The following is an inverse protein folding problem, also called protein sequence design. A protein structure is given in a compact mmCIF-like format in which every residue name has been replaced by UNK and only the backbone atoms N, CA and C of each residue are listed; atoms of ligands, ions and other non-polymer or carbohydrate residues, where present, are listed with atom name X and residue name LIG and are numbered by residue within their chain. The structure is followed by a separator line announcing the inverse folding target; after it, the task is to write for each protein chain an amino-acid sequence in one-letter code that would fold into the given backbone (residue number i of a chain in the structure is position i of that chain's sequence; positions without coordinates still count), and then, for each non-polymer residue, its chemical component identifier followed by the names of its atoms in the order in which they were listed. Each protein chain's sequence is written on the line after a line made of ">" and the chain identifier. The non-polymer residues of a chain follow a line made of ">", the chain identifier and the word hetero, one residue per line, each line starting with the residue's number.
data_IF_590536610558
#
_entry.id   IF_590536610558
#
_cell.length_a   1.000
_cell.length_b   1.000
_cell.length_c   1.000
_cell.angle_alpha   90.00
_cell.angle_beta   90.00
_cell.angle_gamma   90.00
#
_symmetry.space_group_name_H-M   'P 1'
#
loop_
_entity.id
_entity.type
_entity.pdbx_description
1 polymer ?
#
# COMPACT_ATOMS: atom_id res chain seq x y z
N UNK A 1 45.37 25.89 41.47
CA UNK A 1 46.17 26.40 41.26
C UNK A 1 47.53 25.04 40.54
N UNK A 2 47.91 25.27 39.77
CA UNK A 2 48.55 26.62 38.83
C UNK A 2 47.76 26.40 37.22
N UNK A 3 47.40 27.55 36.82
CA UNK A 3 48.05 27.58 35.57
C UNK A 3 47.11 27.68 34.64
N UNK A 4 46.42 28.97 33.97
CA UNK A 4 45.41 28.71 32.11
C UNK A 4 45.64 28.48 31.00
N UNK A 5 45.14 28.39 30.33
CA UNK A 5 45.33 28.29 28.51
C UNK A 5 44.86 29.53 27.93
N UNK A 6 45.38 30.70 27.28
CA UNK A 6 44.79 31.74 27.23
C UNK A 6 44.28 31.77 25.65
N UNK A 7 42.85 32.32 25.78
CA UNK A 7 42.46 32.84 24.25
C UNK A 7 43.51 34.48 23.68
N UNK A 8 43.58 34.67 22.77
CA UNK A 8 42.48 34.95 21.27
C UNK A 8 43.92 35.58 20.21
N UNK A 9 43.63 35.43 19.22
CA UNK A 9 42.64 36.80 18.74
C UNK A 9 42.55 36.86 16.87
N UNK A 10 41.33 37.24 16.39
CA UNK A 10 41.13 38.09 15.44
C UNK A 10 40.69 37.77 14.14
N UNK A 11 39.76 38.07 13.46
CA UNK A 11 39.07 38.22 12.22
C UNK A 11 40.10 39.25 11.23
N UNK A 12 39.63 39.11 9.89
CA UNK A 12 38.56 39.23 9.24
C UNK A 12 39.54 39.48 7.74
N UNK A 13 38.42 38.95 6.57
CA UNK A 13 38.26 39.01 5.11
C UNK A 13 39.17 39.22 4.11
N UNK A 14 39.14 38.84 2.82
CA UNK A 14 38.15 38.78 1.33
C UNK A 14 38.77 38.27 0.18
N UNK A 15 37.52 37.73 -0.48
CA UNK A 15 38.00 37.80 -1.88
C UNK A 15 37.76 36.32 -2.39
N UNK A 16 36.35 36.03 -3.49
CA UNK A 16 36.52 35.32 -4.24
C UNK A 16 36.10 33.84 -4.99
N UNK A 17 35.20 33.66 -5.15
CA UNK A 17 34.52 32.55 -5.49
C UNK A 17 35.26 32.13 -6.68
N UNK A 18 35.70 30.45 -7.23
CA UNK A 18 35.88 29.73 -8.59
C UNK A 18 36.01 28.56 -7.94
N UNK A 19 34.58 28.07 -9.12
CA UNK A 19 34.80 26.05 -9.22
C UNK A 19 35.69 25.68 -10.17
N UNK A 20 36.35 24.71 -9.65
CA UNK A 20 36.91 24.07 -10.84
C UNK A 20 35.83 22.66 -11.57
N UNK A 21 35.87 22.19 -12.85
CA UNK A 21 35.47 21.24 -13.30
C UNK A 21 36.43 20.35 -13.79
N UNK A 22 36.35 19.33 -13.98
CA UNK A 22 37.42 17.91 -13.67
C UNK A 22 37.60 17.53 -14.84
N UNK A 23 39.32 17.38 -14.90
CA UNK A 23 40.00 16.87 -16.09
C UNK A 23 40.37 15.47 -16.56
N UNK A 24 40.51 15.53 -17.74
CA UNK A 24 40.27 14.28 -18.89
C UNK A 24 41.62 13.41 -18.64
N UNK A 25 41.37 12.06 -18.66
CA UNK A 25 42.21 11.08 -18.95
C UNK A 25 42.08 9.98 -20.82
N UNK A 26 43.51 10.16 -21.12
CA UNK A 26 43.75 9.80 -22.49
C UNK A 26 43.00 8.62 -23.01
N UNK A 27 42.59 8.78 -24.56
CA UNK A 27 42.52 7.72 -25.46
C UNK A 27 43.61 7.11 -25.76
N UNK A 28 43.12 5.70 -26.08
CA UNK A 28 43.93 4.57 -27.43
C UNK A 28 42.96 3.95 -28.18
N UNK A 29 42.97 4.41 -29.41
CA UNK A 29 42.44 4.29 -30.64
C UNK A 29 42.76 2.73 -31.04
N UNK A 30 41.20 2.33 -31.39
CA UNK A 30 41.54 1.31 -32.62
C UNK A 30 40.21 0.67 -33.20
N UNK A 31 39.78 0.96 -34.56
CA UNK A 31 39.10 -0.39 -35.17
C UNK A 31 37.77 0.52 -35.44
N UNK A 32 37.23 1.41 -36.61
CA UNK A 32 36.28 1.64 -37.34
C UNK A 32 35.62 0.44 -38.39
N UNK A 33 34.62 -0.01 -37.79
CA UNK A 33 33.40 -0.29 -38.52
C UNK A 33 32.82 0.15 -39.36
N UNK A 34 32.26 0.68 -40.59
CA UNK A 34 31.27 1.22 -40.32
C UNK A 34 29.65 0.56 -40.59
N UNK A 35 28.16 1.37 -40.09
CA UNK A 35 27.44 0.74 -40.06
C UNK A 35 26.47 -0.02 -41.06
N UNK A 36 25.29 -0.46 -41.54
CA UNK A 36 24.75 -0.99 -42.47
C UNK A 36 24.42 0.31 -43.53
N UNK A 37 24.36 0.15 -44.12
CA UNK A 37 23.50 1.79 -45.33
C UNK A 37 22.40 0.40 -45.60
N UNK A 38 20.97 0.96 -45.37
CA UNK A 38 19.82 0.92 -45.98
C UNK A 38 19.57 0.57 -46.84
N UNK A 39 19.70 -0.46 -48.21
CA UNK A 39 19.45 -0.36 -50.10
C UNK A 39 18.11 -0.07 -49.71
N UNK A 40 17.16 0.24 -50.13
CA UNK A 40 15.50 0.21 -50.97
C UNK A 40 16.03 -0.75 -51.84
N UNK A 41 15.45 -2.24 -51.90
CA UNK A 41 15.18 -3.15 -52.36
C UNK A 41 13.86 -2.68 -52.92
N UNK A 42 13.03 -2.83 -54.51
CA UNK A 42 12.27 -3.08 -55.13
C UNK A 42 11.53 -4.59 -55.05
N UNK A 43 10.05 -4.55 -54.99
CA UNK A 43 9.38 -5.44 -55.75
C UNK A 43 9.88 -6.75 -55.23
N UNK A 44 9.02 -8.11 -54.90
CA UNK A 44 8.70 -9.44 -55.51
C UNK A 44 6.92 -9.35 -54.44
N UNK A 45 6.43 -10.35 -55.35
CA UNK A 45 5.08 -10.62 -55.00
C UNK A 45 4.30 -10.78 -53.76
N UNK A 46 3.51 -10.09 -53.62
CA UNK A 46 2.23 -11.07 -52.11
C UNK A 46 1.82 -12.03 -52.54
N UNK A 47 1.84 -13.12 -52.59
CA UNK A 47 1.26 -14.76 -51.69
C UNK A 47 1.83 -15.62 -51.50
N UNK A 48 2.32 -15.58 -49.96
CA UNK A 48 2.39 -16.58 -48.88
C UNK A 48 1.70 -16.66 -48.00
N UNK A 49 1.26 -18.12 -47.68
CA UNK A 49 -0.31 -17.94 -46.15
C UNK A 49 0.91 -17.54 -45.69
N UNK A 50 0.24 -16.97 -44.11
CA UNK A 50 1.09 -16.11 -43.21
C UNK A 50 0.73 -17.48 -42.51
N UNK A 51 1.82 -18.11 -42.11
CA UNK A 51 2.15 -19.45 -40.87
C UNK A 51 1.45 -18.60 -39.76
N UNK A 52 0.70 -18.97 -38.54
CA UNK A 52 0.02 -18.57 -37.34
C UNK A 52 1.20 -18.20 -36.65
N UNK A 53 1.88 -17.05 -36.16
CA UNK A 53 2.85 -16.73 -35.38
C UNK A 53 2.86 -17.52 -34.25
N UNK A 54 3.89 -18.16 -33.58
CA UNK A 54 3.63 -18.87 -32.51
C UNK A 54 3.34 -17.95 -31.35
N UNK A 55 2.46 -18.46 -30.30
CA UNK A 55 2.09 -17.25 -29.60
C UNK A 55 3.51 -17.02 -28.81
N UNK A 56 3.46 -15.33 -28.76
CA UNK A 56 4.66 -14.74 -28.68
C UNK A 56 4.40 -15.48 -26.67
N UNK A 57 5.13 -15.71 -25.76
CA UNK A 57 5.48 -15.51 -24.45
C UNK A 57 6.02 -14.29 -24.24
N UNK A 58 4.60 -14.06 -23.30
CA UNK A 58 4.72 -13.06 -22.36
C UNK A 58 5.57 -13.36 -20.71
N UNK A 59 6.28 -12.51 -21.18
CA UNK A 59 7.52 -12.85 -19.88
C UNK A 59 6.84 -12.30 -19.10
N UNK A 60 6.81 -13.27 -18.09
CA UNK A 60 6.60 -12.47 -16.86
C UNK A 60 7.70 -12.13 -15.60
N UNK A 61 7.99 -11.56 -14.77
CA UNK A 61 9.19 -10.45 -14.21
C UNK A 61 8.48 -11.53 -12.97
N UNK A 62 9.19 -11.87 -12.58
CA UNK A 62 9.13 -12.70 -11.03
C UNK A 62 10.18 -11.74 -10.15
N UNK A 63 9.60 -11.85 -8.84
CA UNK A 63 9.99 -11.47 -7.63
C UNK A 63 11.19 -11.64 -7.06
N UNK A 64 11.85 -11.40 -6.54
CA UNK A 64 13.05 -11.73 -5.51
C UNK A 64 12.90 -12.88 -4.68
N UNK A 65 11.98 -13.01 -4.10
CA UNK A 65 11.48 -13.82 -3.42
C UNK A 65 11.14 -15.43 -3.98
N UNK A 66 10.30 -15.29 -5.40
CA UNK A 66 10.65 -16.60 -6.24
C UNK A 66 11.19 -17.10 -6.86
N UNK A 67 12.50 -16.12 -7.02
CA UNK A 67 13.93 -16.59 -8.17
C UNK A 67 14.48 -17.30 -6.74
N UNK A 68 14.37 -16.89 -5.69
CA UNK A 68 15.80 -17.59 -4.38
C UNK A 68 14.81 -18.74 -4.22
N UNK A 69 13.58 -18.47 -4.22
CA UNK A 69 12.95 -20.28 -4.09
C UNK A 69 13.26 -21.33 -5.50
N UNK A 70 12.94 -20.56 -6.51
CA UNK A 70 13.76 -21.56 -8.03
C UNK A 70 15.06 -22.32 -7.49
N UNK A 71 15.50 -21.30 -7.04
CA UNK A 71 16.92 -21.72 -7.08
C UNK A 71 17.29 -22.39 -6.17
N UNK A 72 16.73 -22.80 -5.01
CA UNK A 72 16.46 -23.75 -4.11
C UNK A 72 17.36 -22.87 -3.20
N UNK A 73 17.46 -21.54 -2.82
CA UNK A 73 17.83 -20.68 -1.42
C UNK A 73 17.43 -20.38 -0.45
N UNK A 74 16.18 -20.59 -0.68
CA UNK A 74 15.16 -20.69 0.35
C UNK A 74 13.91 -21.58 0.13
N UNK A 75 13.31 -22.19 1.36
CA UNK A 75 11.88 -23.15 0.83
C UNK A 75 11.02 -22.85 2.06
N UNK A 76 9.29 -23.12 1.79
CA UNK A 76 8.81 -22.89 2.59
C UNK A 76 8.43 -24.12 3.66
N UNK A 77 8.31 -24.17 5.19
CA UNK A 77 8.21 -25.30 5.94
C UNK A 77 7.10 -24.73 6.70
N UNK A 78 5.87 -25.82 7.06
CA UNK A 78 4.92 -25.80 7.94
C UNK A 78 5.43 -26.53 9.20
N UNK A 79 5.65 -25.63 10.33
CA UNK A 79 5.80 -26.61 11.37
C UNK A 79 5.19 -26.43 12.75
N UNK A 80 4.94 -26.87 13.22
CA UNK A 80 4.39 -26.95 14.78
C UNK A 80 5.13 -28.02 16.22
N UNK A 81 4.92 -27.89 16.96
CA UNK A 81 5.43 -28.23 18.30
C UNK A 81 5.20 -29.59 18.32
N UNK A 82 5.89 -29.96 17.51
CA UNK A 82 5.90 -31.54 17.63
C UNK A 82 7.30 -32.66 18.03
N UNK A 83 7.98 -31.93 18.89
CA UNK A 83 8.83 -32.40 19.74
C UNK A 83 10.41 -32.95 18.64
N UNK A 84 10.09 -32.37 17.29
CA UNK A 84 11.35 -32.84 16.75
C UNK A 84 12.45 -31.85 16.89
N UNK A 85 13.64 -32.25 16.21
CA UNK A 85 14.48 -31.03 16.82
C UNK A 85 14.56 -29.79 15.84
N UNK A 86 14.33 -30.33 14.20
CA UNK A 86 14.44 -29.23 13.44
C UNK A 86 13.20 -27.96 13.51
N UNK A 87 11.92 -28.98 14.06
CA UNK A 87 10.62 -27.99 14.16
C UNK A 87 11.06 -27.18 15.47
N UNK A 88 11.92 -27.39 16.57
CA UNK A 88 11.87 -26.69 17.54
C UNK A 88 12.97 -25.82 16.83
N UNK A 89 14.11 -25.77 16.16
CA UNK A 89 15.05 -24.69 15.59
C UNK A 89 13.81 -23.46 14.97
N UNK A 90 13.42 -24.19 14.00
CA UNK A 90 12.24 -23.28 13.22
C UNK A 90 11.80 -22.57 13.70
N UNK A 91 10.82 -22.99 14.94
CA UNK A 91 9.90 -22.18 16.11
C UNK A 91 11.03 -21.28 16.99
N UNK A 92 12.01 -21.90 17.01
CA UNK A 92 12.72 -20.97 18.23
C UNK A 92 13.18 -20.27 17.18
N UNK A 93 13.38 -19.64 15.78
CA UNK A 93 13.74 -18.83 14.75
C UNK A 93 12.49 -17.79 14.47
N UNK A 94 11.96 -17.98 14.28
CA UNK A 94 10.62 -17.62 14.17
C UNK A 94 9.92 -16.70 15.86
N UNK A 95 10.00 -17.27 16.85
CA UNK A 95 9.92 -16.49 17.91
C UNK A 95 10.46 -15.19 17.87
N UNK A 96 12.03 -15.83 17.97
CA UNK A 96 13.38 -14.22 17.69
C UNK A 96 12.78 -13.21 17.22
N UNK A 97 12.19 -13.61 15.66
CA UNK A 97 11.70 -12.44 14.83
C UNK A 97 10.66 -12.37 14.96
N UNK A 98 9.09 -13.08 15.95
CA UNK A 98 8.15 -12.16 16.32
C UNK A 98 8.34 -11.10 17.44
N UNK A 99 9.09 -11.71 18.61
CA UNK A 99 9.77 -10.67 19.55
C UNK A 99 10.67 -9.45 18.66
N UNK A 100 10.60 -9.46 18.16
CA UNK A 100 11.91 -8.17 17.71
C UNK A 100 10.58 -7.48 16.70
N UNK A 101 10.20 -8.38 15.80
CA UNK A 101 9.14 -7.02 15.03
C UNK A 101 7.96 -6.85 15.44
N UNK A 102 7.92 -7.75 16.51
CA UNK A 102 6.54 -7.06 17.08
C UNK A 102 6.57 -6.40 18.55
N UNK A 103 7.08 -5.28 19.19
CA UNK A 103 7.34 -4.79 20.07
C UNK A 103 6.03 -4.83 21.06
N UNK A 104 5.19 -3.84 20.35
CA UNK A 104 3.59 -4.09 21.39
C UNK A 104 3.21 -5.28 21.90
N UNK A 105 3.98 -6.52 21.90
CA UNK A 105 3.44 -7.83 22.37
C UNK A 105 4.14 -8.65 22.91
N UNK A 106 4.24 -9.34 24.31
CA UNK A 106 4.74 -9.60 25.34
C UNK A 106 5.42 -10.78 25.04
N UNK A 107 6.63 -10.82 25.49
CA UNK A 107 7.65 -11.99 25.15
C UNK A 107 7.27 -13.25 25.34
N UNK A 108 7.08 -13.25 26.48
CA UNK A 108 6.42 -14.54 26.90
C UNK A 108 5.00 -15.39 26.19
N UNK A 109 3.99 -14.07 25.89
CA UNK A 109 3.12 -14.37 25.10
C UNK A 109 3.36 -15.02 23.41
N UNK A 110 4.33 -14.17 23.05
CA UNK A 110 4.55 -15.08 21.83
C UNK A 110 5.55 -15.63 22.12
N UNK A 111 6.16 -16.48 22.84
CA UNK A 111 7.09 -18.09 23.01
C UNK A 111 5.55 -19.06 23.64
N UNK A 112 4.82 -18.34 24.21
CA UNK A 112 3.84 -19.66 24.39
C UNK A 112 2.63 -20.07 23.25
N UNK A 113 2.28 -19.14 22.16
CA UNK A 113 1.91 -19.19 21.15
C UNK A 113 2.41 -20.10 20.20
N UNK A 114 3.54 -19.64 19.71
CA UNK A 114 4.47 -19.87 18.42
C UNK A 114 5.11 -21.66 18.96
N UNK A 115 5.22 -22.00 20.73
CA UNK A 115 5.15 -23.05 20.92
C UNK A 115 3.97 -23.59 21.32
N UNK A 116 2.66 -23.39 21.12
CA UNK A 116 1.73 -23.85 21.17
C UNK A 116 0.79 -24.96 20.50
N UNK A 117 0.69 -26.02 20.70
CA UNK A 117 0.37 -27.27 19.97
C UNK A 117 -0.21 -27.43 18.92
N UNK A 118 -1.56 -26.67 19.34
CA UNK A 118 -2.65 -26.14 18.46
C UNK A 118 -2.38 -24.85 17.06
N UNK A 119 -0.89 -24.87 17.32
CA UNK A 119 -0.76 -23.42 16.74
C UNK A 119 0.34 -24.28 15.45
N UNK A 120 -0.06 -23.77 13.81
CA UNK A 120 1.05 -23.81 13.12
C UNK A 120 1.73 -22.39 12.60
N UNK A 121 2.75 -22.91 12.43
CA UNK A 121 3.71 -21.85 11.66
C UNK A 121 4.32 -22.00 10.25
N UNK A 122 4.05 -21.58 9.33
CA UNK A 122 4.77 -21.45 7.91
C UNK A 122 5.48 -20.26 8.25
N UNK A 123 7.53 -21.13 8.06
CA UNK A 123 8.13 -20.41 8.04
C UNK A 123 9.26 -20.03 6.52
N UNK A 124 9.87 -19.22 6.20
CA UNK A 124 10.34 -18.86 5.42
C UNK A 124 11.96 -19.20 5.71
N UNK A 125 12.57 -20.57 5.51
CA UNK A 125 13.66 -21.04 5.89
C UNK A 125 14.49 -20.96 4.66
N UNK A 126 16.15 -20.38 5.24
CA UNK A 126 17.06 -20.26 4.07
C UNK A 126 18.19 -20.76 4.80
N UNK A 127 18.75 -22.19 3.72
CA UNK A 127 19.76 -23.06 3.94
C UNK A 127 20.96 -22.77 4.46
N UNK A 128 21.45 -23.39 5.21
CA UNK A 128 21.08 -24.70 6.04
C UNK A 128 19.70 -24.57 6.80
N UNK A 129 19.50 -23.63 7.73
CA UNK A 129 18.12 -23.41 8.68
C UNK A 129 17.91 -22.10 9.30
N UNK A 130 18.08 -21.09 8.29
CA UNK A 130 18.24 -19.70 8.98
C UNK A 130 16.76 -19.86 8.36
N UNK A 131 15.76 -19.22 9.71
CA UNK A 131 14.43 -18.29 9.38
C UNK A 131 14.83 -16.87 9.24
N UNK A 132 14.16 -16.73 8.46
CA UNK A 132 13.76 -15.19 7.35
C UNK A 132 12.53 -14.53 8.08
N UNK A 133 11.57 -15.00 8.37
CA UNK A 133 10.43 -14.78 8.76
C UNK A 133 9.00 -16.13 8.74
N UNK A 134 7.86 -15.95 9.13
CA UNK A 134 6.83 -16.41 9.02
C UNK A 134 5.74 -16.24 9.89
N UNK A 135 4.68 -16.69 9.19
CA UNK A 135 3.24 -16.79 10.00
C UNK A 135 2.74 -17.73 10.56
N UNK A 136 2.34 -17.31 12.11
CA UNK A 136 2.24 -18.15 13.20
C UNK A 136 0.03 -18.23 12.90
N UNK A 137 -0.49 -19.25 12.88
CA UNK A 137 -1.81 -19.11 12.45
C UNK A 137 -2.56 -20.54 13.34
N UNK A 138 -3.61 -20.56 14.02
CA UNK A 138 -4.52 -21.36 14.05
C UNK A 138 -5.30 -21.94 13.48
N UNK A 139 -5.79 -22.96 12.90
CA UNK A 139 -7.18 -23.16 12.23
C UNK A 139 -8.01 -23.98 13.21
N UNK A 140 -9.51 -23.48 12.95
CA UNK A 140 -10.55 -24.49 13.46
C UNK A 140 -11.22 -24.68 12.50
N UNK A 141 -10.95 -26.68 12.87
CA UNK A 141 -12.22 -27.47 12.09
C UNK A 141 -13.26 -27.27 12.10
N UNK A 142 -13.92 -27.47 11.23
CA UNK A 142 -14.80 -27.43 11.08
C UNK A 142 -15.68 -25.91 11.33
N UNK A 143 -15.05 -24.95 11.35
CA UNK A 143 -15.44 -23.48 11.38
C UNK A 143 -15.16 -23.05 9.85
N UNK A 144 -14.63 -23.66 8.82
CA UNK A 144 -14.03 -23.09 7.37
C UNK A 144 -13.15 -21.27 7.77
N UNK A 145 -12.19 -21.16 9.16
CA UNK A 145 -11.85 -20.49 9.30
C UNK A 145 -10.28 -20.48 10.22
N UNK A 146 -9.37 -19.92 9.66
CA UNK A 146 -8.01 -19.82 10.61
C UNK A 146 -7.42 -18.40 11.07
N UNK A 147 -7.13 -18.51 12.56
CA UNK A 147 -6.83 -17.34 12.96
C UNK A 147 -5.04 -16.76 12.79
N UNK A 148 -4.99 -15.59 11.91
CA UNK A 148 -3.44 -15.60 12.03
C UNK A 148 -3.13 -14.47 13.19
N UNK A 149 -2.13 -15.06 13.77
CA UNK A 149 -1.86 -14.40 15.10
C UNK A 149 -0.35 -14.16 14.98
N UNK A 150 0.14 -14.19 14.45
CA UNK A 150 1.78 -13.24 14.12
C UNK A 150 2.14 -13.79 12.68
N UNK A 151 2.55 -12.27 12.30
CA UNK A 151 2.89 -12.22 10.82
C UNK A 151 4.07 -11.20 10.56
N UNK A 152 5.41 -11.66 10.10
CA UNK A 152 6.45 -11.44 10.21
C UNK A 152 7.58 -11.57 9.78
N UNK A 153 8.19 -10.91 8.85
CA UNK A 153 9.58 -10.95 8.10
C UNK A 153 10.74 -10.40 8.72
N UNK A 154 11.77 -10.38 8.91
CA UNK A 154 13.15 -9.53 9.40
C UNK A 154 13.20 -8.69 8.49
N UNK A 155 13.75 -7.62 9.34
CA UNK A 155 13.77 -6.33 8.83
C UNK A 155 15.04 -6.05 7.88
N UNK A 156 15.69 -6.80 7.55
CA UNK A 156 17.00 -6.95 6.66
C UNK A 156 16.32 -7.65 5.22
N UNK A 157 15.47 -8.52 5.39
CA UNK A 157 15.01 -9.03 4.24
C UNK A 157 13.25 -7.82 3.44
N UNK A 158 12.89 -7.30 4.50
CA UNK A 158 11.80 -6.98 4.31
C UNK A 158 12.30 -6.24 2.65
N UNK A 159 11.08 -5.76 1.82
CA UNK A 159 10.87 -5.30 0.40
C UNK A 159 11.46 -6.30 -0.60
N UNK A 160 12.43 -7.33 -0.29
CA UNK A 160 12.43 -8.45 -1.53
C UNK A 160 11.06 -9.24 -1.68
N UNK A 161 10.03 -8.61 -1.63
CA UNK A 161 8.43 -9.63 -1.61
C UNK A 161 7.65 -10.70 -0.57
N UNK A 162 8.89 -10.91 0.14
CA UNK A 162 8.66 -12.49 1.23
C UNK A 162 7.07 -12.18 1.76
N UNK A 163 6.67 -11.50 2.23
CA UNK A 163 5.82 -10.72 2.37
C UNK A 163 4.53 -11.88 2.06
N UNK A 164 4.28 -11.28 0.80
CA UNK A 164 3.07 -11.41 0.05
C UNK A 164 3.35 -13.01 -0.64
N UNK A 165 4.63 -13.24 -1.20
CA UNK A 165 5.33 -14.84 -1.22
C UNK A 165 4.15 -15.54 -0.05
N UNK A 166 4.98 -15.19 1.26
CA UNK A 166 4.48 -16.26 2.30
C UNK A 166 3.31 -16.21 2.12
N UNK A 167 2.36 -15.35 2.41
CA UNK A 167 0.45 -15.16 2.14
C UNK A 167 0.11 -15.79 1.05
N UNK A 168 0.91 -15.90 -0.16
CA UNK A 168 0.47 -16.43 -0.95
C UNK A 168 0.65 -18.27 -1.23
N UNK A 169 1.95 -18.44 -0.46
CA UNK A 169 2.04 -20.00 0.48
C UNK A 169 1.36 -20.45 1.27
N UNK A 170 0.60 -19.88 2.12
CA UNK A 170 0.22 -19.95 3.38
C UNK A 170 -1.35 -20.37 2.85
N UNK A 171 -1.93 -19.36 1.73
CA UNK A 171 -3.40 -19.50 1.33
C UNK A 171 -3.53 -20.63 0.66
N UNK A 172 -2.08 -21.24 -0.40
CA UNK A 172 -2.41 -22.36 -1.16
C UNK A 172 -2.14 -23.47 -0.48
N UNK A 173 -1.83 -23.94 1.10
CA UNK A 173 -1.23 -24.64 1.49
C UNK A 173 -2.69 -24.87 2.48
N UNK A 174 -3.24 -23.61 2.87
CA UNK A 174 -4.51 -24.18 3.95
C UNK A 174 -5.49 -24.77 2.97
N UNK A 175 -5.62 -24.23 1.66
CA UNK A 175 -6.65 -24.86 0.62
C UNK A 175 -6.42 -26.02 0.06
N UNK A 176 -5.32 -26.54 0.12
CA UNK A 176 -4.99 -27.75 -0.13
C UNK A 176 -4.77 -29.43 0.85
N UNK A 177 -4.72 -28.06 2.05
CA UNK A 177 -4.81 -29.24 3.05
C UNK A 177 -6.04 -28.89 4.53
N UNK A 178 -6.82 -28.29 4.27
CA UNK A 178 -7.91 -27.91 5.20
C UNK A 178 -9.16 -27.30 4.58
N UNK A 179 -10.04 -27.27 5.40
CA UNK A 179 -11.89 -26.90 5.07
C UNK A 179 -11.43 -25.40 4.76
N UNK A 180 -10.40 -24.56 5.47
CA UNK A 180 -9.90 -23.27 5.62
C UNK A 180 -10.19 -22.21 4.77
N UNK A 181 -11.35 -21.48 4.52
CA UNK A 181 -11.65 -20.65 3.15
C UNK A 181 -11.23 -19.19 4.15
N UNK A 182 -11.42 -18.66 4.92
CA UNK A 182 -11.42 -17.38 5.49
C UNK A 182 -10.22 -17.64 6.61
N UNK A 183 -9.35 -16.34 6.42
CA UNK A 183 -8.49 -15.97 7.69
C UNK A 183 -8.86 -14.34 8.51
N UNK A 184 -8.72 -14.58 9.94
CA UNK A 184 -9.52 -13.37 10.48
C UNK A 184 -8.11 -13.03 11.16
N UNK A 185 -7.81 -11.61 11.83
CA UNK A 185 -6.59 -11.35 12.36
C UNK A 185 -6.88 -10.16 12.73
N UNK A 186 -6.07 -9.72 13.88
CA UNK A 186 -6.48 -8.39 14.37
C UNK A 186 -4.74 -7.93 14.04
N UNK A 187 -5.12 -6.74 13.27
CA UNK A 187 -3.87 -6.02 12.36
C UNK A 187 -3.49 -5.09 13.47
N UNK A 188 -2.37 -4.70 13.30
CA UNK A 188 -1.69 -3.33 13.67
C UNK A 188 -1.85 -2.34 12.92
N UNK A 189 -2.24 -0.27 13.41
CA UNK A 189 -2.40 0.08 11.93
C UNK A 189 -1.06 0.53 11.55
N UNK A 190 -0.11 -0.28 11.20
CA UNK A 190 0.96 -0.27 10.60
C UNK A 190 0.94 -0.97 9.20
N UNK A 191 0.34 -2.32 9.64
CA UNK A 191 -0.08 -3.68 8.95
C UNK A 191 -1.34 -3.77 8.69
N UNK A 192 -2.38 -2.77 8.38
CA UNK A 192 -3.34 -3.07 7.53
C UNK A 192 -2.95 -2.70 6.28
N UNK A 193 -2.05 -2.19 5.71
CA UNK A 193 -2.02 -1.29 4.71
C UNK A 193 -1.08 -3.15 3.63
N UNK A 194 -0.56 -3.69 4.88
CA UNK A 194 0.09 -4.87 3.81
C UNK A 194 -0.98 -6.21 4.05
N UNK A 195 -2.18 -6.22 4.90
CA UNK A 195 -3.30 -7.07 4.88
C UNK A 195 -4.44 -6.70 3.95
N UNK A 196 -4.52 -5.49 3.57
CA UNK A 196 -5.69 -4.56 2.42
C UNK A 196 -4.85 -5.30 1.18
N UNK A 197 -3.48 -5.02 0.78
CA UNK A 197 -2.85 -5.71 -0.30
C UNK A 197 -3.12 -7.08 -0.43
N UNK A 198 -2.97 -7.64 0.82
CA UNK A 198 -3.41 -9.79 0.72
C UNK A 198 -4.57 -9.80 0.37
N UNK A 199 -5.61 -9.04 0.32
CA UNK A 199 -7.71 -9.10 0.07
C UNK A 199 -7.78 -9.04 1.37
N UNK A 200 -7.38 -8.45 2.53
CA UNK A 200 -7.93 -8.71 3.67
C UNK A 200 -8.72 -6.97 4.02
N UNK A 201 -9.91 -7.35 4.14
CA UNK A 201 -11.27 -6.34 4.81
C UNK A 201 -11.20 -5.62 5.92
N UNK A 202 -11.79 -4.80 6.68
CA UNK A 202 -12.31 -4.59 7.99
C UNK A 202 -13.66 -5.06 8.19
N UNK A 203 -14.67 -5.17 7.24
CA UNK A 203 -16.06 -5.79 7.13
C UNK A 203 -15.95 -7.42 7.42
N UNK A 204 -16.31 -7.79 8.44
CA UNK A 204 -16.00 -9.12 8.81
C UNK A 204 -17.72 -9.95 8.32
N UNK A 205 -17.54 -10.52 7.21
CA UNK A 205 -18.88 -11.11 6.55
C UNK A 205 -18.97 -12.76 6.89
N UNK A 206 -18.06 -13.06 7.39
CA UNK A 206 -18.08 -14.03 8.80
C UNK A 206 -19.08 -14.50 9.63
N UNK A 207 -20.21 -14.76 9.35
CA UNK A 207 -21.15 -14.99 10.35
C UNK A 207 -20.83 -15.06 12.50
N UNK A 208 -20.79 -14.17 13.32
CA UNK A 208 -20.47 -14.07 14.39
C UNK A 208 -20.11 -15.03 15.72
N UNK A 209 -21.25 -16.37 15.15
CA UNK A 209 -21.35 -17.43 15.77
C UNK A 209 -19.99 -18.27 15.71
N UNK A 210 -19.54 -17.81 14.46
CA UNK A 210 -18.29 -18.86 13.82
C UNK A 210 -17.30 -18.73 14.44
N UNK A 211 -16.74 -17.36 14.97
CA UNK A 211 -15.29 -17.06 15.25
C UNK A 211 -15.86 -16.14 16.69
N UNK A 212 -16.34 -15.34 16.82
CA UNK A 212 -16.58 -14.54 18.20
C UNK A 212 -16.78 -15.23 19.39
N UNK A 213 -15.41 -15.39 20.20
CA UNK A 213 -14.71 -16.19 21.47
C UNK A 213 -13.93 -17.35 21.10
N UNK A 214 -13.35 -17.49 19.66
CA UNK A 214 -12.66 -18.20 19.49
C UNK A 214 -11.56 -17.52 19.24
N UNK A 215 -11.47 -16.57 18.52
CA UNK A 215 -9.84 -15.84 18.14
C UNK A 215 -9.43 -14.64 19.55
N UNK A 216 -8.41 -14.31 19.99
CA UNK A 216 -8.10 -13.67 20.34
C UNK A 216 -8.31 -11.87 20.18
N UNK A 217 -8.40 -11.33 20.98
CA UNK A 217 -9.13 -9.55 20.82
C UNK A 217 -7.60 -8.99 21.49
N UNK A 218 -6.98 -8.24 20.62
CA UNK A 218 -5.94 -7.28 21.02
C UNK A 218 -6.11 -6.01 20.99
N UNK A 219 -6.12 -5.25 22.04
CA UNK A 219 -6.42 -3.40 22.37
C UNK A 219 -5.13 -3.02 21.05
N UNK A 220 -6.32 -2.12 20.77
CA UNK A 220 -5.52 -1.59 19.49
C UNK A 220 -5.22 -2.43 18.12
N UNK A 221 -5.58 -3.40 17.98
CA UNK A 221 -5.67 -4.16 16.69
C UNK A 221 -7.41 -3.89 15.73
N UNK A 222 -6.97 -3.70 15.00
CA UNK A 222 -8.14 -3.94 13.66
C UNK A 222 -8.61 -4.91 13.46
N UNK A 223 -9.75 -5.51 13.71
CA UNK A 223 -10.11 -6.90 13.26
C UNK A 223 -9.93 -7.11 11.64
N UNK A 224 -9.81 -7.69 11.15
CA UNK A 224 -9.84 -8.06 9.49
C UNK A 224 -10.11 -9.66 8.79
N UNK A 225 -10.70 -9.30 7.91
CA UNK A 225 -11.16 -10.95 7.16
C UNK A 225 -10.60 -10.87 5.96
N UNK A 226 -9.97 -12.20 5.56
CA UNK A 226 -9.73 -12.58 4.17
C UNK A 226 -10.46 -13.74 3.69
N UNK A 227 -11.30 -13.67 2.64
CA UNK A 227 -12.01 -14.62 2.04
C UNK A 227 -10.92 -15.00 0.72
N UNK A 228 -10.90 -16.25 0.94
CA UNK A 228 -10.19 -17.11 -0.31
C UNK A 228 -10.86 -17.13 -1.52
N UNK A 229 -10.18 -16.91 -2.54
CA UNK A 229 -11.40 -17.08 -3.86
C UNK A 229 -10.65 -19.18 -4.35
N UNK A 230 -11.81 -19.65 -4.28
CA UNK A 230 -11.80 -21.09 -4.47
C UNK A 230 -11.26 -22.29 -5.64
N UNK A 231 -11.29 -20.84 -7.04
CA UNK A 231 -10.55 -21.25 -8.08
C UNK A 231 -9.32 -21.09 -8.32
N UNK A 232 -8.57 -20.26 -7.53
CA UNK A 232 -7.47 -19.88 -8.06
C UNK A 232 -6.42 -20.33 -6.93
N UNK A 233 -4.99 -20.36 -7.78
CA UNK A 233 -3.54 -20.69 -7.16
C UNK A 233 -3.03 -19.51 -6.91
N UNK A 234 -3.10 -18.91 -5.77
CA UNK A 234 -2.32 -17.74 -5.21
C UNK A 234 -1.09 -17.23 -5.96
N UNK A 235 -0.17 -18.25 -5.66
CA UNK A 235 1.04 -18.41 -6.27
C UNK A 235 1.13 -18.48 -7.88
N UNK A 236 0.43 -18.42 -8.71
CA UNK A 236 0.05 -18.50 -9.83
C UNK A 236 -0.76 -16.81 -10.34
N UNK A 237 -1.30 -16.40 -9.55
CA UNK A 237 -2.33 -15.06 -9.60
C UNK A 237 -1.30 -14.14 -10.80
N UNK A 238 0.18 -14.02 -10.27
CA UNK A 238 0.22 -12.73 -11.41
C UNK A 238 0.44 -13.17 -12.73
N UNK A 239 0.53 -14.03 -13.15
CA UNK A 239 0.62 -15.09 -14.19
C UNK A 239 -0.93 -15.08 -14.81
N UNK A 240 -1.62 -15.67 -14.02
CA UNK A 240 -3.16 -15.55 -14.25
C UNK A 240 -3.20 -14.84 -14.67
N UNK A 241 -3.27 -13.56 -14.37
CA UNK A 241 -3.96 -11.92 -14.13
C UNK A 241 -2.97 -11.62 -15.29
N UNK A 242 -1.82 -11.71 -15.92
CA UNK A 242 -1.36 -11.42 -17.14
C UNK A 242 -2.08 -11.84 -18.14
N UNK A 243 -2.49 -13.58 -18.52
CA UNK A 243 -3.07 -14.18 -19.10
C UNK A 243 -4.67 -13.47 -19.47
N UNK A 244 -4.99 -12.93 -18.47
CA UNK A 244 -6.61 -12.47 -18.85
C UNK A 244 -6.51 -11.23 -19.43
N UNK A 245 -5.36 -10.31 -18.87
CA UNK A 245 -5.50 -9.03 -19.87
C UNK A 245 -5.12 -9.26 -20.82
N UNK A 246 -4.33 -9.97 -21.54
CA UNK A 246 -3.80 -10.76 -22.96
C UNK A 246 -5.08 -10.83 -23.44
N UNK A 247 -5.51 -12.04 -22.75
CA UNK A 247 -6.84 -11.57 -23.68
C UNK A 247 -7.86 -10.91 -23.91
N UNK A 248 -8.30 -10.34 -22.81
CA UNK A 248 -8.81 -8.84 -22.98
C UNK A 248 -8.19 -7.80 -24.02
N UNK A 249 -6.92 -7.89 -24.56
CA UNK A 249 -6.28 -7.01 -25.06
C UNK A 249 -6.89 -7.20 -26.48
N UNK A 250 -6.51 -8.93 -26.64
CA UNK A 250 -6.34 -9.17 -28.23
C UNK A 250 -8.31 -8.91 -28.65
N UNK A 251 -9.16 -9.46 -27.62
CA UNK A 251 -10.65 -8.99 -27.71
C UNK A 251 -10.34 -7.33 -27.94
N UNK A 252 -9.99 -6.49 -27.65
CA UNK A 252 -10.28 -4.92 -27.41
C UNK A 252 -9.43 -4.84 -29.15
N UNK A 253 -8.50 -5.73 -29.28
CA UNK A 253 -7.75 -4.95 -30.54
C UNK A 253 -8.91 -5.63 -31.69
N UNK A 254 -9.39 -6.61 -31.59
CA UNK A 254 -10.21 -7.71 -33.03
C UNK A 254 -11.39 -6.48 -33.53
N UNK A 255 -11.77 -4.80 -32.27
CA UNK A 255 -12.88 -4.39 -32.61
C UNK A 255 -12.20 -2.73 -32.20
N UNK A 256 -11.32 -2.21 -31.64
CA UNK A 256 -11.10 -1.35 -31.68
C UNK A 256 -10.07 -1.04 -32.64
N UNK A 257 -10.00 0.22 -33.19
CA UNK A 257 -9.19 1.31 -34.10
C UNK A 257 -8.03 1.79 -33.71
N UNK A 258 -7.82 1.97 -31.98
CA UNK A 258 -6.74 2.97 -31.16
C UNK A 258 -5.32 2.98 -31.71
N UNK A 259 -5.02 1.70 -32.23
CA UNK A 259 -3.88 1.40 -32.59
C UNK A 259 -3.15 1.91 -33.85
N UNK A 260 -4.23 2.64 -34.55
CA UNK A 260 -4.20 3.00 -35.79
C UNK A 260 -3.23 4.55 -35.35
N UNK A 261 -2.05 4.83 -36.06
CA UNK A 261 -1.35 5.55 -36.11
C UNK A 261 -1.82 6.63 -37.40
N UNK A 262 -2.33 8.01 -36.82
CA UNK A 262 -2.91 9.07 -37.84
C UNK A 262 -1.99 9.69 -38.00
N UNK A 263 -1.69 10.40 -39.19
CA UNK A 263 -0.69 11.22 -39.21
C UNK A 263 -0.98 13.01 -38.75
N UNK A 264 -0.28 13.68 -38.12
CA UNK A 264 -0.66 14.93 -37.60
C UNK A 264 -1.06 15.82 -39.42
N UNK A 265 -2.31 16.48 -38.77
CA UNK A 265 -3.41 17.55 -39.75
C UNK A 265 -2.15 18.29 -40.47
N UNK A 266 -2.51 18.22 -41.96
CA UNK A 266 -1.94 18.60 -43.40
C UNK A 266 -1.51 20.55 -42.71
N UNK A 267 -2.44 21.00 -42.00
CA UNK A 267 -2.50 22.53 -41.83
C UNK A 267 -1.09 22.38 -40.38
N UNK A 268 -0.88 21.67 -39.96
CA UNK A 268 0.26 22.54 -38.66
C UNK A 268 1.74 21.88 -39.11
N UNK A 269 1.77 21.66 -40.93
CA UNK A 269 2.88 21.90 -41.63
C UNK A 269 3.94 23.35 -41.23
N UNK A 270 2.55 24.13 -41.20
CA UNK A 270 3.20 25.75 -41.44
C UNK A 270 3.15 26.34 -39.98
N UNK A 271 3.16 25.99 -39.05
CA UNK A 271 2.87 25.79 -37.74
C UNK A 271 1.96 25.71 -36.84
N UNK A 272 1.75 25.23 -35.63
CA UNK A 272 0.38 24.92 -35.18
C UNK A 272 -0.68 26.02 -35.12
N UNK A 273 -1.86 25.26 -35.67
CA UNK A 273 -3.10 25.99 -35.65
C UNK A 273 -3.90 25.63 -35.27
N UNK A 274 -5.29 26.41 -34.65
CA UNK A 274 -6.55 25.76 -33.87
C UNK A 274 -7.30 25.00 -35.75
N UNK A 275 -7.78 23.81 -35.32
CA UNK A 275 -8.34 23.12 -36.72
C UNK A 275 -9.43 22.83 -35.39
N UNK A 276 -10.52 22.25 -36.18
CA UNK A 276 -11.61 21.58 -35.58
C UNK A 276 -11.65 20.63 -35.68
N UNK A 277 -11.93 19.72 -34.97
CA UNK A 277 -11.83 18.35 -34.66
C UNK A 277 -12.19 17.31 -35.44
N UNK A 278 -13.48 17.73 -35.21
CA UNK A 278 -14.42 17.31 -36.25
C UNK A 278 -14.34 17.04 -37.56
N UNK A 279 -13.53 17.88 -37.89
CA UNK A 279 -12.93 17.83 -39.15
C UNK A 279 -11.88 16.78 -39.82
N UNK A 280 -11.24 16.31 -38.62
CA UNK A 280 -10.83 15.17 -38.85
C UNK A 280 -11.22 13.79 -38.55
N UNK A 281 -11.55 13.17 -40.11
CA UNK A 281 -12.05 11.62 -40.17
C UNK A 281 -11.83 10.78 -38.90
N UNK A 282 -10.46 10.69 -38.63
CA UNK A 282 -10.52 9.31 -37.54
C UNK A 282 -11.23 10.35 -35.91
N UNK A 283 -10.99 11.22 -35.45
CA UNK A 283 -11.92 11.34 -34.42
C UNK A 283 -13.58 11.92 -34.62
N UNK A 284 -13.69 12.13 -36.01
CA UNK A 284 -15.06 12.43 -36.27
C UNK A 284 -15.59 10.34 -35.82
N UNK A 285 -14.81 9.18 -36.39
CA UNK A 285 -15.04 7.98 -36.64
C UNK A 285 -14.85 7.65 -35.16
N UNK A 286 -14.13 8.72 -34.13
CA UNK A 286 -14.40 7.47 -32.73
C UNK A 286 -15.55 7.75 -31.94
N UNK A 287 -16.17 8.72 -32.55
CA UNK A 287 -17.86 9.49 -31.69
C UNK A 287 -16.98 10.45 -30.81
N UNK A 288 -16.10 10.52 -30.70
CA UNK A 288 -15.28 12.28 -30.18
C UNK A 288 -16.88 13.40 -30.55
N UNK A 289 -16.68 13.61 -29.16
CA UNK A 289 -17.83 14.94 -28.88
C UNK A 289 -16.95 15.88 -28.32
N UNK A 290 -17.60 17.11 -28.16
CA UNK A 290 -16.47 18.55 -27.40
C UNK A 290 -17.41 18.51 -25.50
N UNK A 291 -18.21 17.62 -25.55
CA UNK A 291 -19.03 17.60 -23.94
C UNK A 291 -18.11 15.87 -23.22
N UNK A 292 -17.68 15.14 -24.03
CA UNK A 292 -16.97 14.04 -23.83
C UNK A 292 -15.31 14.21 -23.59
N UNK A 293 -14.76 15.41 -24.19
CA UNK A 293 -13.60 15.88 -24.25
C UNK A 293 -13.73 16.56 -23.00
N UNK A 294 -14.47 17.61 -22.88
CA UNK A 294 -15.02 18.42 -21.20
C UNK A 294 -14.79 17.56 -20.85
N UNK A 295 -15.87 16.55 -20.32
CA UNK A 295 -15.75 15.67 -19.14
C UNK A 295 -14.33 14.45 -18.71
N UNK A 296 -13.96 14.46 -20.07
CA UNK A 296 -12.48 13.69 -19.83
C UNK A 296 -11.66 14.41 -19.32
N UNK A 297 -11.45 16.19 -19.48
CA UNK A 297 -10.70 16.92 -18.70
C UNK A 297 -11.09 17.53 -17.47
N UNK A 298 -11.87 17.32 -17.51
CA UNK A 298 -12.41 17.50 -15.51
C UNK A 298 -11.77 16.65 -14.39
N UNK A 299 -11.45 17.38 -13.84
CA UNK A 299 -10.43 16.83 -12.51
C UNK A 299 -11.40 15.64 -11.99
N UNK A 300 -10.96 14.50 -12.03
CA UNK A 300 -11.87 13.69 -11.42
C UNK A 300 -12.13 13.77 -10.14
N UNK A 301 -10.91 14.78 -9.23
CA UNK A 301 -11.51 14.69 -7.95
C UNK A 301 -11.26 16.24 -7.84
N UNK A 302 -11.64 17.49 -6.75
CA UNK A 302 -10.98 18.90 -6.58
C UNK A 302 -10.03 19.33 -6.70
N UNK A 303 -9.33 20.19 -6.43
CA UNK A 303 -7.92 20.87 -6.59
C UNK A 303 -7.13 20.63 -5.33
N UNK A 304 -8.01 20.25 -4.64
CA UNK A 304 -7.30 20.22 -2.85
C UNK A 304 -7.15 18.59 -2.32
N UNK A 305 -8.13 17.78 -2.68
CA UNK A 305 -8.18 16.14 -2.65
C UNK A 305 -7.05 15.62 -2.04
N UNK A 306 -5.96 15.86 -3.46
CA UNK A 306 -4.47 14.81 -2.41
C UNK A 306 -4.17 15.69 -1.30
N UNK A 307 -4.28 17.13 -1.23
CA UNK A 307 -3.90 17.90 0.51
C UNK A 307 -4.50 17.14 1.17
N UNK A 308 -5.31 17.10 1.41
CA UNK A 308 -6.59 16.57 2.14
C UNK A 308 -6.38 15.72 2.39
N UNK A 309 -6.11 14.83 1.51
CA UNK A 309 -5.80 13.02 2.01
C UNK A 309 -4.48 13.26 2.40
N UNK A 310 -3.84 13.85 2.70
CA UNK A 310 -2.21 14.03 3.28
C UNK A 310 -2.81 14.18 4.52
N UNK A 311 -3.44 15.37 4.86
CA UNK A 311 -3.41 15.81 6.24
C UNK A 311 -4.08 14.80 6.90
N UNK A 312 -5.49 14.07 6.30
CA UNK A 312 -6.49 13.02 7.21
C UNK A 312 -5.58 11.88 7.34
N UNK A 313 -4.69 11.55 6.22
CA UNK A 313 -3.60 10.10 6.56
C UNK A 313 -2.61 10.56 7.50
N UNK A 314 -2.45 11.84 8.09
CA UNK A 314 -1.49 12.60 8.77
C UNK A 314 -1.71 12.43 10.50
N UNK A 315 -3.19 12.81 10.43
CA UNK A 315 -4.04 12.97 11.30
C UNK A 315 -4.02 11.51 11.69
N UNK A 316 -4.53 10.46 11.33
CA UNK A 316 -4.76 9.45 11.56
C UNK A 316 -3.92 8.58 11.89
N UNK A 317 -2.70 9.00 11.44
CA UNK A 317 -1.29 7.82 12.00
C UNK A 317 -0.35 8.88 13.33
N UNK A 318 -1.16 9.83 13.63
CA UNK A 318 -1.03 10.51 15.20
C UNK A 318 -1.16 9.49 15.98
N UNK A 319 -0.47 9.84 17.39
CA UNK A 319 -0.17 8.94 18.42
C UNK A 319 -1.53 8.90 19.25
N UNK A 320 -1.97 10.73 19.07
CA UNK A 320 -2.96 10.98 20.18
C UNK A 320 -4.56 10.83 18.85
N UNK A 321 -4.70 10.10 17.86
CA UNK A 321 -5.69 9.91 17.64
C UNK A 321 -6.61 8.68 17.76
N UNK A 322 -5.88 8.00 18.68
CA UNK A 322 -6.57 6.48 19.29
C UNK A 322 -7.85 6.76 19.00
N UNK A 323 -8.44 8.13 19.80
CA UNK A 323 -10.04 7.94 20.60
C UNK A 323 -10.88 8.13 19.46
N UNK A 324 -10.71 8.94 17.86
CA UNK A 324 -10.77 9.49 16.92
C UNK A 324 -11.05 8.59 15.96
N UNK A 325 -10.61 7.53 15.60
CA UNK A 325 -9.89 6.46 14.71
C UNK A 325 -11.65 6.40 13.85
N UNK A 326 -12.93 6.04 14.62
CA UNK A 326 -13.72 4.96 14.55
C UNK A 326 -14.69 5.95 15.26
N UNK A 327 -15.87 5.55 15.07
CA UNK A 327 -17.06 6.42 15.79
C UNK A 327 -17.51 6.07 16.92
N UNK A 328 -17.38 6.67 17.78
CA UNK A 328 -18.04 6.20 19.75
C UNK A 328 -19.35 4.88 19.28
N UNK A 329 -19.05 3.69 19.97
CA UNK A 329 -19.80 2.48 19.66
C UNK A 329 -20.99 2.73 21.00
N UNK A 330 -22.20 3.18 20.60
CA UNK A 330 -23.21 3.05 21.15
C UNK A 330 -23.64 2.15 22.48
N UNK A 331 -23.14 0.87 22.34
CA UNK A 331 -23.02 -0.65 22.95
C UNK A 331 -22.30 0.26 24.64
N UNK A 332 -21.13 0.51 24.12
CA UNK A 332 -20.43 1.20 24.90
C UNK A 332 -20.18 2.14 25.79
N UNK A 333 -20.88 3.51 25.03
CA UNK A 333 -21.32 4.99 25.82
C UNK A 333 -22.58 4.93 25.50
N UNK A 334 -23.58 4.66 26.24
CA UNK A 334 -25.00 4.75 26.16
C UNK A 334 -25.54 6.34 25.47
N UNK A 335 -25.25 6.72 26.12
CA UNK A 335 -25.77 8.33 26.94
C UNK A 335 -25.06 9.40 25.69
N UNK A 336 -23.88 8.79 24.94
CA UNK A 336 -23.36 9.60 24.50
C UNK A 336 -24.01 10.49 22.71
N UNK A 337 -24.95 9.72 22.21
CA UNK A 337 -25.58 9.89 21.33
C UNK A 337 -27.07 10.61 21.93
N UNK A 338 -26.91 10.60 22.67
CA UNK A 338 -28.25 11.87 23.57
C UNK A 338 -27.71 12.98 23.44
N UNK A 339 -26.25 13.45 23.82
CA UNK A 339 -25.65 14.27 24.51
C UNK A 339 -24.92 15.08 23.01
N UNK A 340 -23.98 14.29 21.79
CA UNK A 340 -23.55 14.60 20.91
C UNK A 340 -24.79 14.03 19.64
N UNK A 341 -25.27 15.48 18.74
CA UNK A 341 -26.06 15.63 17.95
C UNK A 341 -25.48 15.33 16.80
N UNK A 342 -23.95 15.94 16.36
CA UNK A 342 -23.95 15.42 15.42
C UNK A 342 -22.20 15.09 15.34
N UNK A 343 -22.01 13.79 15.76
CA UNK A 343 -21.32 12.85 15.75
C UNK A 343 -20.33 13.05 14.12
N UNK A 344 -18.72 12.99 14.98
CA UNK A 344 -17.73 13.06 13.72
C UNK A 344 -16.52 12.49 14.02
N UNK A 345 -15.79 11.33 13.32
CA UNK A 345 -14.37 10.44 13.45
C UNK A 345 -13.94 10.58 12.32
N UNK A 346 -12.37 10.41 12.15
CA UNK A 346 -11.50 9.83 10.99
C UNK A 346 -11.77 9.13 10.36
N UNK A 347 -12.39 7.84 10.64
CA UNK A 347 -13.60 7.06 9.12
C UNK A 347 -14.44 7.45 9.01
N UNK A 348 -15.28 8.11 9.43
CA UNK A 348 -16.55 8.69 8.58
C UNK A 348 -16.02 9.87 7.89
N UNK A 349 -14.46 10.63 8.12
CA UNK A 349 -13.67 11.83 7.54
C UNK A 349 -13.42 11.20 6.07
N UNK A 350 -12.50 10.26 6.19
CA UNK A 350 -12.15 9.28 5.45
C UNK A 350 -13.38 8.86 3.70
N UNK A 351 -14.28 8.14 4.65
CA UNK A 351 -15.77 8.07 3.55
C UNK A 351 -15.93 9.07 2.82
N UNK A 352 -16.19 10.14 3.64
CA UNK A 352 -17.23 11.79 2.93
C UNK A 352 -15.94 11.78 1.96
N UNK A 353 -14.23 11.63 2.28
CA UNK A 353 -13.27 12.24 1.52
C UNK A 353 -13.33 11.59 0.35
N UNK A 354 -13.11 10.03 0.25
CA UNK A 354 -13.41 8.96 -0.96
C UNK A 354 -14.33 9.61 -2.02
N UNK A 355 -15.62 9.85 -1.27
CA UNK A 355 -16.45 10.40 -1.76
C UNK A 355 -16.45 12.09 -2.58
N UNK A 356 -15.91 12.60 -2.17
CA UNK A 356 -15.63 14.02 -2.90
C UNK A 356 -16.41 15.27 -2.39
N UNK A 357 -16.80 14.80 -1.21
CA UNK A 357 -17.59 15.60 0.16
C UNK A 357 -16.95 16.94 0.63
N UNK A 358 -15.74 17.17 0.08
CA UNK A 358 -15.16 18.09 0.66
C UNK A 358 -14.54 19.36 -0.63
N UNK A 359 -15.34 20.21 -0.88
CA UNK A 359 -15.17 20.58 -2.34
C UNK A 359 -14.10 22.07 -1.55
N UNK A 360 -14.28 22.08 -0.24
CA UNK A 360 -13.00 23.38 0.26
C UNK A 360 -12.26 22.40 1.10
N UNK A 361 -11.08 23.26 2.08
CA UNK A 361 -10.76 23.00 2.64
C UNK A 361 -11.39 23.19 4.11
N UNK A 362 -11.74 24.36 4.02
CA UNK A 362 -13.22 24.36 5.22
C UNK A 362 -13.85 23.84 5.37
N UNK A 363 -14.12 22.85 4.44
CA UNK A 363 -15.39 21.83 4.91
C UNK A 363 -14.64 20.53 5.78
N UNK A 364 -13.31 20.29 5.39
CA UNK A 364 -12.65 19.34 6.19
C UNK A 364 -12.35 19.79 7.53
N UNK A 365 -12.13 20.99 7.30
CA UNK A 365 -11.75 21.71 8.99
C UNK A 365 -12.56 21.23 9.48
N UNK A 366 -14.08 22.05 9.32
CA UNK A 366 -15.01 21.91 10.10
C UNK A 366 -15.48 20.79 10.74
N UNK A 367 -15.07 20.15 9.97
CA UNK A 367 -15.84 17.76 10.20
C UNK A 367 -14.55 17.81 11.18
N UNK A 368 -13.37 18.46 11.18
CA UNK A 368 -12.34 17.76 11.73
C UNK A 368 -11.97 18.28 13.13
N UNK A 369 -12.96 19.52 12.89
CA UNK A 369 -13.31 20.80 14.43
C UNK A 369 -14.03 19.98 15.11
N UNK A 370 -14.86 19.53 14.41
CA UNK A 370 -16.50 18.71 15.02
C UNK A 370 -16.01 17.58 16.07
N UNK A 371 -15.46 16.93 15.75
CA UNK A 371 -14.69 15.71 16.42
C UNK A 371 -13.34 16.15 17.63
N UNK A 372 -12.90 17.91 17.97
CA UNK A 372 -12.69 17.96 18.82
C UNK A 372 -13.63 19.10 19.81
N UNK A 373 -14.24 19.17 19.32
CA UNK A 373 -15.70 19.85 19.95
C UNK A 373 -16.25 19.04 20.81
N UNK A 374 -17.00 17.43 20.35
CA UNK A 374 -17.94 16.71 20.61
C UNK A 374 -16.98 16.03 21.66
N UNK A 375 -15.62 16.36 21.48
CA UNK A 375 -14.93 15.64 22.67
C UNK A 375 -14.83 16.49 23.64
N UNK A 376 -14.66 17.38 23.65
CA UNK A 376 -14.52 18.67 24.87
C UNK A 376 -16.02 18.49 25.64
N UNK A 377 -17.24 18.76 24.31
CA UNK A 377 -18.54 18.77 24.91
C UNK A 377 -18.78 17.27 25.94
N UNK A 378 -18.65 16.56 25.53
CA UNK A 378 -18.65 15.07 26.32
C UNK A 378 -17.89 14.85 27.12
N UNK A 379 -16.55 15.41 27.11
CA UNK A 379 -15.88 15.02 28.66
C UNK A 379 -14.96 16.28 28.73
N UNK A 380 -14.92 15.56 30.28
CA UNK A 380 -13.91 16.65 31.19
C UNK A 380 -12.50 16.90 30.55
N UNK A 381 -12.26 18.23 30.90
CA UNK A 381 -10.98 18.55 30.31
C UNK A 381 -9.90 18.17 30.98
N UNK A 382 -9.72 16.81 31.85
CA UNK A 382 -8.64 16.60 33.05
C UNK A 382 -8.64 15.17 32.18
N UNK A 383 -9.54 14.74 31.16
CA UNK A 383 -9.79 13.30 30.71
C UNK A 383 -8.44 12.97 29.82
N UNK A 384 -8.00 11.90 29.82
CA UNK A 384 -7.22 11.50 28.27
C UNK A 384 -7.62 11.75 27.16
N UNK A 385 -8.69 11.86 26.99
CA UNK A 385 -9.82 12.22 25.49
C UNK A 385 -9.77 13.53 25.52
N UNK A 386 -9.72 14.10 26.18
CA UNK A 386 -9.73 16.09 26.11
C UNK A 386 -8.18 16.60 25.94
N UNK A 387 -7.36 15.57 26.27
CA UNK A 387 -5.60 15.87 26.43
C UNK A 387 -5.46 15.51 25.26
N UNK A 388 -6.00 14.05 24.67
CA UNK A 388 -5.70 13.45 23.05
C UNK A 388 -6.39 14.37 22.14
N UNK A 389 -7.31 15.69 22.04
CA UNK A 389 -8.21 16.13 21.24
C UNK A 389 -7.50 17.70 21.16
N UNK A 390 -7.06 17.95 21.87
CA UNK A 390 -6.42 19.25 22.33
C UNK A 390 -4.51 18.84 21.69
N UNK A 391 -3.98 17.54 21.63
CA UNK A 391 -2.71 17.67 21.33
C UNK A 391 -2.94 17.28 19.27
N UNK A 392 -4.00 16.38 19.33
CA UNK A 392 -4.27 16.36 18.12
C UNK A 392 -5.33 17.65 16.82
N UNK A 393 -5.40 18.53 17.73
CA UNK A 393 -5.79 19.65 16.80
C UNK A 393 -4.71 20.79 16.59
N UNK A 394 -3.88 20.55 17.77
CA UNK A 394 -2.29 21.64 17.29
C UNK A 394 -1.46 20.85 16.51
N UNK A 395 -1.60 19.69 16.53
CA UNK A 395 -0.59 18.82 15.23
C UNK A 395 -1.47 19.08 13.92
N UNK A 396 -2.87 19.10 13.98
CA UNK A 396 -3.57 19.31 12.86
C UNK A 396 -3.47 21.08 12.23
N UNK A 397 -3.25 21.88 13.10
CA UNK A 397 -2.94 23.62 12.52
C UNK A 397 -1.82 23.55 12.48
N UNK A 398 -1.61 22.94 12.80
CA UNK A 398 0.31 22.95 12.58
C UNK A 398 0.65 22.28 10.64
N UNK A 399 -0.36 21.50 10.61
CA UNK A 399 0.29 20.64 8.94
C UNK A 399 -0.60 21.75 8.49
N UNK A 400 -1.88 22.36 8.66
CA UNK A 400 -2.65 23.41 8.05
C UNK A 400 -1.20 24.68 7.28
N UNK A 401 -0.89 24.89 8.65
CA UNK A 401 0.48 26.30 8.40
C UNK A 401 1.39 25.90 7.38
N UNK A 402 1.71 24.42 7.27
CA UNK A 402 2.77 24.19 6.54
C UNK A 402 2.25 24.44 5.22
N UNK A 403 0.69 24.58 4.79
CA UNK A 403 0.43 24.57 3.39
C UNK A 403 0.39 26.28 3.05
N UNK A 404 1.01 26.70 1.99
CA UNK A 404 0.92 28.37 2.38
C UNK A 404 -0.60 29.20 1.61
N UNK A 405 -1.00 27.87 0.60
CA UNK A 405 -2.28 28.15 0.55
C UNK A 405 -3.51 27.87 1.19
N UNK A 406 -3.46 27.53 2.40
CA UNK A 406 -4.50 27.61 3.74
C UNK A 406 -3.78 28.02 5.03
N UNK A 407 -2.62 28.60 4.88
CA UNK A 407 -2.02 28.65 5.81
C UNK A 407 -2.94 30.26 7.03
N UNK A 408 -3.70 30.73 6.10
CA UNK A 408 -4.72 31.97 6.25
C UNK A 408 -6.17 31.73 6.80
N UNK A 409 -6.26 30.64 6.72
CA UNK A 409 -7.92 29.67 7.09
C UNK A 409 -7.66 29.26 8.72
N UNK A 410 -6.46 29.30 9.70
CA UNK A 410 -6.85 29.64 11.08
C UNK A 410 -7.55 30.79 11.09
N UNK A 411 -6.60 31.96 10.71
CA UNK A 411 -7.17 33.24 11.54
C UNK A 411 -8.68 33.26 11.11
N UNK A 412 -9.14 32.84 10.10
CA UNK A 412 -10.51 32.87 9.29
C UNK A 412 -11.81 32.63 10.25
N UNK A 413 -10.93 31.05 10.64
CA UNK A 413 -12.20 30.35 11.42
C UNK A 413 -12.06 31.05 13.09
N UNK A 414 -11.65 31.62 13.25
CA UNK A 414 -11.61 32.59 14.93
C UNK A 414 -11.78 33.69 14.98
N UNK A 415 -12.46 34.78 13.64
CA UNK A 415 -13.07 35.93 13.92
C UNK A 415 -14.39 35.47 13.54
N UNK A 416 -15.00 35.03 13.34
CA UNK A 416 -16.44 34.26 13.30
C UNK A 416 -16.74 33.65 14.66
#
# INVERSE_FOLDING_TARGET
>A
MPGPISLEAKRKAADALNTPSPSKRAKHENGTTPGPEVKLELDTPVDAPLLPSAPKVVAFPEKPAAIEERNGEIEFRVVNNDGARESTIILTGLKCIFQKQLPKMPKDYIARLVYDRTHLSMAIVKKPLEVVGGITYRPFKGRQFAEIVFCAVSSDQQVKGYGAHLMAHLKDYVKATSDVMHFLTYADNYAIGYFKKQGFTKEITLEKPRWMGYIKDYEGGTIMQCTMVPKIRYLEVGRMLMKQKAAVHAKIRAVSKSYDIHPPPKDWKKGICQIDPLLIPAIKASGWSPDMDELARAPRHGPNYNQLLHLLNSMQNNSNAWPFQQPVNKDEVQDYYDVIKEPMDLATMEEKHEKDAYPTPEDFIRDARLIFQNCRKYNNETTVYSKAATKLERFMWSKIREVPEWSHIEQSMFTD
#
